data_IF_187432226447
#
_entry.id   IF_187432226447
#
_cell.length_a   1.000
_cell.length_b   1.000
_cell.length_c   1.000
_cell.angle_alpha   90.00
_cell.angle_beta   90.00
_cell.angle_gamma   90.00
#
_symmetry.space_group_name_H-M   'P 1'
#
loop_
_entity.id
_entity.type
_entity.pdbx_description
1 polymer ?
#
# COMPACT_ATOMS: atom_id res chain seq x y z
N UNK A 1 -16.92 3.32 -22.84
CA UNK A 1 -15.92 2.76 -22.58
C UNK A 1 -15.18 1.70 -22.39
N UNK A 2 -13.89 1.81 -22.44
CA UNK A 2 -13.64 0.20 -22.20
C UNK A 2 -13.56 -0.02 -20.66
N UNK A 3 -14.08 -0.82 -20.55
CA UNK A 3 -14.18 -1.39 -18.87
C UNK A 3 -12.81 -2.03 -18.83
N UNK A 4 -12.41 -1.79 -17.47
CA UNK A 4 -11.16 -2.13 -16.57
C UNK A 4 -10.63 -3.42 -17.06
N UNK A 5 -9.35 -3.81 -17.58
CA UNK A 5 -9.09 -5.02 -17.69
C UNK A 5 -8.31 -5.71 -16.53
N UNK A 6 -8.68 -6.84 -16.31
CA UNK A 6 -7.23 -7.18 -14.56
C UNK A 6 -6.55 -8.15 -15.50
N UNK A 7 -5.38 -8.49 -15.64
CA UNK A 7 -3.88 -9.17 -15.92
C UNK A 7 -3.36 -10.23 -15.24
N UNK A 8 -2.77 -10.57 -15.63
CA UNK A 8 -1.76 -11.87 -14.48
C UNK A 8 -0.19 -11.32 -14.88
N UNK A 9 0.16 -10.53 -13.98
CA UNK A 9 1.50 -9.99 -13.91
C UNK A 9 2.08 -10.67 -12.86
N UNK A 10 3.99 -10.68 -12.87
CA UNK A 10 4.71 -10.88 -11.83
C UNK A 10 3.89 -11.76 -10.59
N UNK A 11 3.68 -12.72 -11.23
CA UNK A 11 3.04 -13.88 -10.60
C UNK A 11 1.73 -13.75 -9.49
N UNK A 12 0.71 -11.95 -9.55
CA UNK A 12 -0.08 -11.70 -8.97
C UNK A 12 -1.22 -12.46 -10.29
N UNK A 13 -2.22 -13.07 -9.70
CA UNK A 13 -3.26 -13.63 -10.69
C UNK A 13 -4.35 -12.67 -11.48
N UNK A 14 -4.79 -11.79 -10.37
CA UNK A 14 -5.84 -10.65 -11.68
C UNK A 14 -5.24 -9.25 -10.43
N UNK A 15 -4.43 -8.50 -11.22
CA UNK A 15 -4.41 -6.77 -11.32
C UNK A 15 -4.86 -6.19 -12.35
N UNK A 16 -5.12 -4.94 -11.53
CA UNK A 16 -5.85 -3.44 -12.50
C UNK A 16 -5.19 -2.76 -12.03
N UNK A 17 -4.64 -2.05 -12.61
CA UNK A 17 -4.53 -0.53 -12.18
C UNK A 17 -4.68 0.21 -13.28
N UNK A 18 -5.57 1.56 -12.20
CA UNK A 18 -6.30 2.52 -12.89
C UNK A 18 -5.61 3.88 -12.42
N UNK A 19 -5.34 5.00 -13.24
CA UNK A 19 -4.87 6.12 -12.86
C UNK A 19 -5.77 7.35 -13.25
N UNK A 20 -6.18 8.13 -11.81
CA UNK A 20 -6.87 8.98 -11.62
C UNK A 20 -6.05 10.38 -12.35
N UNK A 21 -6.78 11.00 -13.26
CA UNK A 21 -6.68 12.03 -14.04
C UNK A 21 -7.63 13.62 -13.81
N UNK A 22 -7.26 14.27 -14.05
CA UNK A 22 -8.36 15.27 -14.11
C UNK A 22 -9.87 15.13 -14.91
N UNK A 23 -9.85 14.45 -16.17
CA UNK A 23 -10.68 13.96 -16.80
C UNK A 23 -11.63 12.98 -16.78
N UNK A 24 -11.41 12.08 -15.39
CA UNK A 24 -11.44 10.79 -15.18
C UNK A 24 -10.50 9.63 -14.95
N UNK A 25 -10.95 8.48 -14.90
CA UNK A 25 -10.31 6.79 -14.46
C UNK A 25 -9.73 6.52 -15.86
N UNK A 26 -8.47 6.26 -15.88
CA UNK A 26 -7.95 5.50 -17.26
C UNK A 26 -6.95 4.40 -16.81
N UNK A 27 -8.04 3.03 -17.39
CA UNK A 27 -6.98 1.76 -17.07
C UNK A 27 -5.76 1.88 -17.86
N UNK A 28 -4.34 1.28 -17.11
CA UNK A 28 -3.02 1.31 -17.83
C UNK A 28 -3.18 -0.12 -18.74
N UNK A 29 -2.56 0.12 -19.84
CA UNK A 29 -2.13 -0.85 -20.83
C UNK A 29 -1.23 -1.99 -19.73
N UNK A 30 -1.46 -3.23 -20.39
CA UNK A 30 -0.50 -4.59 -19.57
C UNK A 30 1.14 -4.12 -20.20
N UNK A 31 1.01 -3.77 -21.44
CA UNK A 31 2.46 -3.76 -21.93
C UNK A 31 3.08 -2.52 -22.05
N UNK A 32 2.48 -1.47 -21.15
CA UNK A 32 2.99 -0.38 -20.77
C UNK A 32 4.37 -0.65 -19.81
N UNK A 33 5.19 0.61 -19.64
CA UNK A 33 6.43 0.63 -18.90
C UNK A 33 5.99 0.82 -17.68
N UNK A 34 4.94 1.74 -17.05
CA UNK A 34 4.02 2.24 -15.99
C UNK A 34 3.48 1.05 -15.26
N UNK A 35 2.76 0.38 -15.98
CA UNK A 35 1.80 -0.94 -15.45
C UNK A 35 3.10 -1.96 -15.42
N UNK A 36 4.13 -2.18 -16.04
CA UNK A 36 5.12 -3.33 -15.35
C UNK A 36 5.44 -2.80 -14.44
N UNK A 37 6.60 -1.35 -14.02
CA UNK A 37 6.79 -0.88 -12.89
C UNK A 37 6.05 -0.94 -11.95
N UNK A 38 5.03 -0.23 -11.96
CA UNK A 38 3.62 -0.08 -10.45
C UNK A 38 3.04 -1.71 -10.57
N UNK A 39 3.11 -2.87 -11.14
CA UNK A 39 2.89 -4.19 -10.83
C UNK A 39 4.10 -4.70 -10.32
N UNK A 40 4.89 -4.33 -10.50
CA UNK A 40 6.83 -4.91 -9.87
C UNK A 40 6.37 -4.62 -8.67
N UNK A 41 6.30 -3.33 -8.48
CA UNK A 41 6.36 -2.59 -7.02
C UNK A 41 5.80 -3.19 -6.11
N UNK A 42 4.12 -3.37 -6.60
CA UNK A 42 3.01 -4.33 -5.93
C UNK A 42 3.78 -5.40 -5.50
N UNK A 43 4.35 -6.21 -6.26
CA UNK A 43 4.24 -7.75 -6.03
C UNK A 43 5.59 -7.65 -5.24
N UNK A 44 6.59 -6.69 -5.11
CA UNK A 44 7.44 -6.50 -4.11
C UNK A 44 6.77 -5.89 -2.46
N UNK A 45 6.25 -5.40 -2.68
CA UNK A 45 5.26 -5.25 -1.65
C UNK A 45 5.31 -6.52 -0.69
N UNK A 46 4.11 -6.80 -1.63
CA UNK A 46 3.39 -8.43 -1.13
C UNK A 46 4.31 -9.45 -0.55
N UNK A 47 5.61 -9.60 -1.27
CA UNK A 47 6.51 -10.42 -0.95
C UNK A 47 7.44 -10.47 -0.14
N UNK A 48 7.59 -8.72 0.26
CA UNK A 48 7.75 -8.44 1.81
C UNK A 48 7.31 -9.44 2.84
N UNK A 49 5.44 -8.83 2.86
CA UNK A 49 4.76 -9.40 3.72
C UNK A 49 4.44 -11.19 3.57
N UNK A 50 5.06 -11.85 2.74
CA UNK A 50 4.88 -13.16 2.69
C UNK A 50 6.27 -13.79 3.22
N UNK A 51 7.60 -13.35 3.45
CA UNK A 51 8.17 -13.66 4.55
C UNK A 51 8.01 -14.36 5.66
N UNK A 52 8.68 -14.92 6.41
CA UNK A 52 8.42 -16.08 7.17
C UNK A 52 7.86 -14.71 8.86
N UNK A 53 9.15 -14.11 8.77
CA UNK A 53 9.40 -13.15 10.16
C UNK A 53 7.92 -11.90 9.93
N UNK A 54 8.29 -11.32 8.55
CA UNK A 54 6.63 -10.64 7.63
C UNK A 54 5.31 -10.93 8.08
N UNK A 55 5.10 -12.41 8.14
CA UNK A 55 3.89 -13.10 8.34
C UNK A 55 3.72 -13.34 9.48
N UNK A 56 4.67 -13.36 10.46
CA UNK A 56 4.51 -13.36 11.80
C UNK A 56 4.46 -11.84 12.66
N UNK A 57 4.88 -11.14 12.18
CA UNK A 57 4.40 -9.55 12.11
C UNK A 57 3.00 -9.19 11.74
N UNK A 58 2.57 -9.68 10.60
CA UNK A 58 0.91 -9.81 10.57
C UNK A 58 0.10 -10.30 11.17
N UNK A 59 0.40 -11.69 11.87
CA UNK A 59 0.27 -12.36 12.87
C UNK A 59 -0.39 -11.32 13.87
N UNK A 60 1.00 -10.79 14.53
CA UNK A 60 1.03 -10.14 15.74
C UNK A 60 -0.41 -9.11 15.66
N UNK A 61 -0.10 -7.85 15.02
CA UNK A 61 -1.16 -7.03 14.69
C UNK A 61 -2.33 -7.97 14.50
N UNK A 62 -2.88 -8.33 13.72
CA UNK A 62 -3.82 -8.96 13.76
C UNK A 62 -4.14 -9.75 15.28
N UNK A 63 -3.51 -10.25 16.24
CA UNK A 63 -3.96 -10.57 17.11
C UNK A 63 -3.93 -9.15 18.42
N UNK A 64 -3.14 -8.33 18.51
CA UNK A 64 -3.34 -6.84 18.95
C UNK A 64 -4.50 -6.22 19.05
N UNK A 65 -4.54 -5.95 17.21
CA UNK A 65 -6.52 -5.59 16.92
C UNK A 65 -7.18 -6.19 17.17
N UNK A 66 -7.22 -7.41 17.28
CA UNK A 66 -8.80 -7.84 17.68
C UNK A 66 -8.86 -7.84 19.57
N UNK A 67 -7.53 -8.27 19.89
CA UNK A 67 -7.44 -7.92 21.87
C UNK A 67 -8.03 -7.06 22.02
N UNK A 68 -7.44 -5.56 21.32
CA UNK A 68 -8.12 -3.92 21.45
C UNK A 68 -9.30 -3.93 21.51
N UNK A 69 -9.74 -4.13 20.28
CA UNK A 69 -11.74 -4.48 20.20
C UNK A 69 -12.48 -4.96 21.10
N UNK A 70 -11.71 -6.18 21.32
CA UNK A 70 -12.35 -7.19 22.63
C UNK A 70 -12.43 -6.04 24.27
N UNK A 71 -10.68 -5.72 24.00
CA UNK A 71 -10.92 -4.65 25.63
C UNK A 71 -11.42 -3.20 25.80
N UNK A 72 -11.65 -3.02 24.50
CA UNK A 72 -12.34 -1.63 24.18
C UNK A 72 -14.26 -1.44 24.26
N UNK A 73 -14.23 -2.90 23.94
CA UNK A 73 -15.79 -3.36 23.75
C UNK A 73 -16.48 -2.74 22.62
N UNK A 74 -15.85 -2.54 21.29
CA UNK A 74 -16.15 -1.54 20.61
C UNK A 74 -16.47 -2.58 19.20
N UNK A 75 -15.98 -3.57 19.33
CA UNK A 75 -16.21 -4.40 17.66
C UNK A 75 -15.99 -5.95 18.21
N UNK A 76 -16.56 -6.11 17.66
CA UNK A 76 -16.85 -8.17 18.03
C UNK A 76 -16.21 -8.82 17.09
N UNK A 77 -14.50 -9.56 16.80
CA UNK A 77 -14.00 -10.19 16.01
C UNK A 77 -15.04 -11.78 16.19
N UNK A 78 -15.80 -11.97 14.90
CA UNK A 78 -16.63 -13.21 14.79
C UNK A 78 -15.44 -14.89 14.49
N UNK A 79 -14.22 -14.63 14.26
CA UNK A 79 -13.44 -15.39 14.09
C UNK A 79 -12.65 -15.90 15.34
N UNK A 80 -12.09 -17.13 15.61
CA UNK A 80 -10.98 -17.34 16.76
C UNK A 80 -9.83 -17.06 16.51
N UNK A 81 -9.16 -16.14 17.48
CA UNK A 81 -8.17 -15.32 17.88
C UNK A 81 -6.79 -16.67 17.44
N UNK A 82 -6.80 -17.91 17.93
CA UNK A 82 -6.11 -19.03 17.55
C UNK A 82 -5.79 -19.40 16.41
N UNK A 83 -6.40 -19.17 15.27
CA UNK A 83 -6.53 -18.91 14.03
C UNK A 83 -5.75 -18.43 12.97
N UNK A 84 -5.40 -17.05 13.71
CA UNK A 84 -4.77 -15.63 13.13
C UNK A 84 -3.62 -16.18 12.15
N UNK A 85 -2.60 -17.26 12.28
CA UNK A 85 -2.17 -18.40 11.32
C UNK A 85 -2.52 -18.71 10.32
N UNK A 86 -3.07 -18.87 10.20
CA UNK A 86 -4.58 -19.87 9.45
C UNK A 86 -5.16 -18.00 8.49
N UNK A 87 -5.59 -17.42 9.45
CA UNK A 87 -6.31 -16.28 8.89
C UNK A 87 -5.46 -15.35 7.86
N UNK A 88 -3.96 -15.33 8.28
CA UNK A 88 -2.51 -14.51 7.44
C UNK A 88 -2.28 -15.25 6.22
N UNK A 89 -2.25 -16.50 6.70
CA UNK A 89 -2.07 -17.24 5.02
C UNK A 89 -3.40 -17.53 4.16
N UNK A 90 -4.55 -17.46 4.55
CA UNK A 90 -5.51 -17.28 3.25
C UNK A 90 -5.98 -15.75 3.14
N UNK A 91 -6.01 -14.69 4.03
CA UNK A 91 -5.63 -13.91 2.81
C UNK A 91 -4.77 -13.48 2.00
N UNK A 92 -3.28 -13.48 2.26
CA UNK A 92 -2.36 -13.92 1.40
C UNK A 92 -2.26 -14.45 0.41
N UNK A 93 -3.40 -15.75 0.28
CA UNK A 93 -3.63 -16.36 -0.83
C UNK A 93 -4.11 -15.87 -1.70
N UNK A 94 -5.38 -15.44 -0.75
CA UNK A 94 -6.50 -14.61 -1.72
C UNK A 94 -5.97 -12.76 -2.49
N UNK A 95 -5.22 -12.48 -1.80
CA UNK A 95 -4.59 -11.17 -2.46
C UNK A 95 -3.27 -11.15 -3.14
N UNK A 96 -2.41 -12.50 -2.98
CA UNK A 96 -2.04 -12.94 -4.40
C UNK A 96 -2.49 -13.07 -5.84
N UNK A 97 -3.83 -14.14 -5.73
CA UNK A 97 -4.61 -14.38 -6.40
C UNK A 97 -5.47 -13.53 -7.14
N UNK A 98 -5.94 -12.59 -6.37
CA UNK A 98 -7.12 -11.23 -6.67
C UNK A 98 -6.62 -9.99 -5.86
N UNK A 99 -5.76 -9.45 -6.70
CA UNK A 99 -5.47 -7.95 -5.93
C UNK A 99 -5.94 -6.87 -6.18
N UNK A 100 -6.47 -6.35 -5.29
CA UNK A 100 -7.62 -5.14 -4.91
C UNK A 100 -6.78 -4.47 -5.92
N UNK A 101 -7.64 -3.96 -6.99
CA UNK A 101 -7.89 -2.82 -8.13
C UNK A 101 -6.88 -1.42 -7.41
N UNK A 102 -5.96 -1.07 -8.12
CA UNK A 102 -5.18 -0.57 -7.47
C UNK A 102 -5.47 0.81 -7.90
N UNK A 103 -5.91 2.07 -7.69
CA UNK A 103 -6.08 3.58 -8.07
C UNK A 103 -5.26 4.45 -8.08
N UNK A 104 -4.35 4.69 -8.97
CA UNK A 104 -3.23 5.89 -8.95
C UNK A 104 -3.67 7.41 -9.48
N UNK A 105 -3.88 8.22 -7.86
CA UNK A 105 -4.17 9.84 -7.57
C UNK A 105 -3.33 10.60 -6.82
N UNK A 106 -3.53 11.87 -7.46
CA UNK A 106 -2.58 12.84 -7.43
C UNK A 106 -1.59 13.28 -8.15
N UNK A 107 -1.80 13.97 -8.52
CA UNK A 107 -1.20 15.46 -9.74
C UNK A 107 -0.24 14.83 -10.22
N UNK A 108 0.50 14.89 -11.62
CA UNK A 108 2.17 14.88 -11.70
C UNK A 108 2.14 13.55 -12.54
N UNK A 109 1.98 12.18 -11.60
CA UNK A 109 2.47 10.77 -11.46
C UNK A 109 2.60 10.21 -12.63
N UNK A 110 1.58 9.64 -13.53
CA UNK A 110 1.35 8.76 -14.25
C UNK A 110 2.59 9.25 -15.25
N UNK A 111 2.39 10.40 -15.71
CA UNK A 111 3.28 10.74 -16.82
C UNK A 111 5.07 10.89 -16.28
N UNK A 112 4.67 11.12 -15.04
CA UNK A 112 6.14 11.23 -14.39
C UNK A 112 7.03 9.85 -14.35
N UNK A 113 6.06 8.88 -14.10
CA UNK A 113 6.83 7.07 -13.87
C UNK A 113 7.07 6.74 -15.13
N UNK A 114 6.64 7.04 -16.15
CA UNK A 114 6.68 7.08 -17.68
C UNK A 114 8.14 7.42 -18.00
N UNK A 115 7.94 9.29 -17.75
CA UNK A 115 8.94 9.64 -18.60
C UNK A 115 10.40 9.61 -17.66
N UNK A 116 10.19 9.31 -16.24
CA UNK A 116 11.68 8.95 -15.49
C UNK A 116 12.04 7.08 -16.01
N UNK A 117 11.02 6.09 -16.12
CA UNK A 117 11.55 4.96 -16.57
C UNK A 117 12.27 5.91 -18.26
N UNK A 118 11.57 5.92 -19.17
CA UNK A 118 12.00 6.33 -20.28
C UNK A 118 13.22 7.43 -20.61
N UNK A 119 13.05 8.28 -19.63
CA UNK A 119 14.76 8.95 -19.64
C UNK A 119 16.11 8.04 -18.83
N UNK A 120 15.18 7.08 -17.49
CA UNK A 120 16.34 5.77 -17.28
C UNK A 120 17.05 5.09 -18.62
N UNK A 121 16.11 5.00 -19.36
CA UNK A 121 16.46 3.69 -20.28
C UNK A 121 16.97 4.91 -21.61
N UNK A 122 16.88 5.83 -21.93
CA UNK A 122 17.36 6.68 -22.84
C UNK A 122 18.78 7.28 -22.26
N UNK A 123 19.11 7.33 -21.21
CA UNK A 123 20.43 7.66 -20.46
C UNK A 123 21.43 6.14 -20.20
N UNK A 124 21.11 5.33 -21.10
CA UNK A 124 21.84 4.39 -21.50
C UNK A 124 22.85 3.96 -21.75
N UNK A 125 23.64 5.56 -21.72
CA UNK A 125 24.92 6.58 -22.47
C UNK A 125 25.87 6.72 -20.58
N UNK A 126 25.11 6.44 -19.54
CA UNK A 126 26.23 6.36 -18.46
C UNK A 126 26.41 8.22 -17.79
N UNK A 127 25.35 8.73 -18.25
CA UNK A 127 25.40 10.51 -18.14
C UNK A 127 25.18 10.75 -16.67
N UNK A 128 25.20 11.86 -16.26
CA UNK A 128 25.22 12.17 -14.82
C UNK A 128 23.50 11.88 -14.28
N UNK A 129 22.83 12.71 -15.36
CA UNK A 129 21.16 13.36 -15.62
C UNK A 129 20.52 11.63 -15.95
N UNK A 130 21.23 10.94 -16.21
CA UNK A 130 20.68 9.14 -16.18
C UNK A 130 20.80 8.61 -14.78
N UNK A 131 21.68 8.44 -14.41
CA UNK A 131 22.00 7.75 -13.16
C UNK A 131 21.70 8.19 -12.64
N UNK A 132 20.59 10.15 -12.23
CA UNK A 132 20.12 10.35 -10.97
C UNK A 132 18.44 9.66 -11.57
N UNK A 133 17.84 10.05 -12.65
CA UNK A 133 16.96 9.34 -12.89
C UNK A 133 16.32 7.96 -12.47
N UNK A 134 17.30 7.45 -13.14
CA UNK A 134 17.56 5.55 -12.36
C UNK A 134 17.33 5.70 -11.03
N UNK A 135 18.27 6.37 -10.68
CA UNK A 135 18.29 6.54 -8.95
C UNK A 135 16.52 6.69 -8.62
N UNK A 136 16.02 8.05 -8.98
CA UNK A 136 14.63 8.14 -8.93
C UNK A 136 13.58 7.07 -8.91
N UNK A 137 13.66 6.54 -10.30
CA UNK A 137 13.00 5.33 -10.52
C UNK A 137 12.87 4.57 -9.91
N UNK A 138 14.53 3.85 -8.96
CA UNK A 138 14.25 2.77 -8.06
C UNK A 138 13.73 3.45 -6.12
N UNK A 139 14.25 4.57 -6.34
CA UNK A 139 13.45 5.12 -5.02
C UNK A 139 11.75 5.26 -5.18
N UNK A 140 11.35 5.64 -6.05
CA UNK A 140 9.95 5.44 -5.84
C UNK A 140 9.18 4.23 -6.21
N UNK A 141 9.74 3.12 -6.64
CA UNK A 141 9.19 1.63 -6.80
C UNK A 141 9.50 0.80 -5.59
N UNK A 142 10.92 1.14 -5.10
CA UNK A 142 10.77 0.80 -3.46
C UNK A 142 9.82 1.43 -2.69
N UNK A 143 9.47 2.82 -2.47
CA UNK A 143 8.29 3.76 -1.77
C UNK A 143 6.99 2.63 -2.49
N UNK A 144 7.05 2.61 -3.63
CA UNK A 144 5.78 1.89 -3.88
C UNK A 144 5.59 0.47 -3.40
N UNK A 145 6.35 -0.24 -3.05
CA UNK A 145 6.42 -1.46 -2.91
C UNK A 145 6.53 -1.65 -1.03
N UNK A 146 7.14 -0.33 -0.07
CA UNK A 146 6.61 -0.39 1.33
C UNK A 146 5.59 -0.26 1.60
N UNK A 147 4.90 1.23 0.95
CA UNK A 147 3.25 1.75 0.87
C UNK A 147 2.54 0.20 0.38
N UNK A 148 2.53 -0.35 -0.39
CA UNK A 148 2.01 -1.26 -1.00
C UNK A 148 1.79 -2.65 0.48
N UNK A 149 2.97 -3.17 0.95
CA UNK A 149 2.97 -3.61 2.68
C UNK A 149 2.46 -2.58 3.14
N UNK A 150 2.55 -1.56 4.13
CA UNK A 150 1.73 -1.04 4.93
C UNK A 150 0.10 -1.10 4.65
N UNK A 151 -0.11 -0.43 2.98
CA UNK A 151 -1.66 -0.92 3.14
C UNK A 151 -2.30 -1.68 2.83
N UNK A 152 -2.01 -2.75 2.49
CA UNK A 152 -2.25 -4.59 2.40
C UNK A 152 -2.61 -4.92 3.93
N UNK A 153 -1.32 -4.39 5.39
CA UNK A 153 -1.56 -4.01 6.92
C UNK A 153 -3.27 -4.14 6.86
N UNK A 154 -3.63 -2.58 6.80
CA UNK A 154 -5.31 -2.08 6.54
C UNK A 154 -6.30 -2.81 5.92
N UNK A 155 -5.85 -3.09 4.88
CA UNK A 155 -6.66 -4.27 4.23
C UNK A 155 -6.96 -5.48 4.47
N UNK A 156 -5.47 -6.22 5.81
CA UNK A 156 -5.87 -7.52 6.35
C UNK A 156 -6.48 -6.95 7.52
N UNK A 157 -6.82 -6.18 8.03
CA UNK A 157 -7.87 -5.68 9.34
C UNK A 157 -8.70 -5.66 8.67
N UNK A 158 -9.48 -5.30 7.61
CA UNK A 158 -10.79 -5.02 7.48
C UNK A 158 -11.18 -6.49 7.05
N UNK A 159 -10.30 -7.45 5.77
CA UNK A 159 -10.62 -9.24 6.11
C UNK A 159 -11.02 -9.58 7.56
N UNK A 160 -10.33 -9.35 8.66
CA UNK A 160 -10.74 -9.42 10.00
C UNK A 160 -11.80 -8.97 10.67
N UNK A 161 -12.13 -7.92 9.79
CA UNK A 161 -13.29 -7.56 10.06
C UNK A 161 -14.61 -7.58 9.42
N UNK A 162 -14.47 -8.51 8.77
CA UNK A 162 -15.39 -9.58 8.23
C UNK A 162 -16.56 -8.62 7.01
N UNK A 163 -15.78 -7.57 7.00
CA UNK A 163 -16.34 -6.67 5.28
C UNK A 163 -17.61 -5.52 6.16
N UNK A 164 -17.30 -5.60 7.61
CA UNK A 164 -17.84 -4.72 8.36
C UNK A 164 -17.36 -2.87 7.84
N UNK A 165 -18.08 -2.06 7.74
CA UNK A 165 -17.67 -0.86 6.84
C UNK A 165 -18.32 0.11 8.21
N UNK A 166 -17.89 0.29 9.61
CA UNK A 166 -17.96 1.10 10.39
C UNK A 166 -16.87 1.17 11.39
N UNK A 167 -16.97 2.16 12.23
CA UNK A 167 -15.43 3.08 12.68
C UNK A 167 -15.08 2.08 13.59
N UNK A 168 -15.60 1.34 14.08
CA UNK A 168 -15.26 0.80 15.56
C UNK A 168 -14.83 -0.34 14.98
N UNK A 169 -15.25 -1.00 13.60
CA UNK A 169 -14.14 -2.12 12.98
C UNK A 169 -12.84 -1.50 12.79
N UNK A 170 -12.74 -0.35 12.55
CA UNK A 170 -11.52 0.03 12.18
C UNK A 170 -9.76 -0.38 12.92
N UNK A 171 -8.44 -0.40 12.42
CA UNK A 171 -7.57 -0.21 13.45
C UNK A 171 -8.15 0.56 14.70
N UNK A 172 -7.89 -0.04 15.94
CA UNK A 172 -7.85 0.89 17.23
C UNK A 172 -6.77 1.76 17.47
N UNK A 173 -6.97 2.97 18.05
CA UNK A 173 -6.01 3.58 18.45
C UNK A 173 -4.87 3.52 18.73
N UNK A 174 -4.82 2.51 20.32
CA UNK A 174 -3.87 2.10 20.55
C UNK A 174 -2.51 1.35 19.89
N UNK A 175 -3.25 0.61 18.36
CA UNK A 175 -2.61 -0.07 17.27
C UNK A 175 -1.97 1.01 16.32
N UNK A 176 -1.09 2.12 17.07
CA UNK A 176 -0.27 2.72 16.27
C UNK A 176 1.46 2.86 16.55
N UNK A 177 2.10 3.14 15.87
CA UNK A 177 3.48 3.88 15.72
C UNK A 177 3.30 5.56 15.87
N UNK A 178 4.60 6.20 16.58
CA UNK A 178 5.05 7.72 16.55
C UNK A 178 3.90 8.44 16.70
N UNK A 179 2.75 8.40 17.06
CA UNK A 179 1.86 9.22 17.13
C UNK A 179 0.86 8.83 16.02
N UNK A 180 1.19 8.32 14.55
CA UNK A 180 0.63 8.48 13.77
C UNK A 180 -0.91 7.99 13.91
N UNK A 181 -2.31 8.61 13.28
CA UNK A 181 -3.22 8.44 13.73
C UNK A 181 -4.34 8.04 12.20
N UNK A 182 -5.38 7.47 12.12
CA UNK A 182 -5.92 7.43 10.99
C UNK A 182 -6.87 8.48 10.89
N UNK A 183 -7.71 8.42 11.84
CA UNK A 183 -9.24 9.46 11.72
C UNK A 183 -8.95 9.63 13.03
N UNK A 184 -8.70 11.44 13.30
CA UNK A 184 -9.49 12.15 14.81
C UNK A 184 -10.68 12.99 14.67
N UNK A 185 -11.09 12.85 15.82
CA UNK A 185 -12.64 13.86 15.91
C UNK A 185 -12.51 14.63 15.87
N UNK A 186 -13.44 15.72 16.24
CA UNK A 186 -13.32 17.45 16.05
C UNK A 186 -12.44 17.89 17.16
N UNK A 187 -11.93 17.36 18.07
CA UNK A 187 -10.87 17.30 19.44
C UNK A 187 -9.60 17.53 19.10
N UNK A 188 -9.21 16.68 17.75
CA UNK A 188 -8.44 16.30 17.39
C UNK A 188 -7.81 15.19 17.99
N UNK A 189 -8.62 14.17 19.14
CA UNK A 189 -7.97 12.75 19.29
C UNK A 189 -8.30 12.16 19.21
N UNK A 190 -7.53 10.65 18.82
CA UNK A 190 -7.48 9.75 17.78
C UNK A 190 -8.71 8.82 18.05
N UNK A 191 -9.29 8.74 17.17
CA UNK A 191 -10.55 8.08 16.76
C UNK A 191 -10.09 6.21 16.13
N UNK A 192 -8.92 6.03 15.41
CA UNK A 192 -8.62 5.35 14.49
C UNK A 192 -7.03 5.34 14.98
N UNK A 193 -6.17 3.61 14.84
CA UNK A 193 -4.96 3.77 14.45
C UNK A 193 -4.35 3.71 13.22
N UNK A 194 -3.53 3.35 13.10
CA UNK A 194 -2.60 3.70 11.78
C UNK A 194 -1.82 1.87 12.24
N UNK A 195 -2.40 0.89 11.59
CA UNK A 195 -2.26 -0.69 11.37
C UNK A 195 -0.59 -0.97 10.65
N UNK A 196 -0.47 0.16 9.76
CA UNK A 196 0.57 0.01 8.62
C UNK A 196 1.84 0.52 9.21
N UNK A 197 1.80 1.75 9.91
CA UNK A 197 2.97 2.15 10.43
C UNK A 197 3.24 0.95 11.96
N UNK A 198 2.39 0.45 12.44
CA UNK A 198 2.67 -0.40 13.38
C UNK A 198 3.42 -1.66 12.66
N UNK A 199 2.85 -2.02 11.51
CA UNK A 199 3.53 -3.05 11.16
C UNK A 199 4.89 -2.63 10.25
N UNK A 200 5.01 -1.15 9.85
CA UNK A 200 6.70 -0.83 9.60
C UNK A 200 7.74 -0.57 11.24
N UNK A 201 7.23 -0.66 11.97
CA UNK A 201 7.85 -0.35 13.30
C UNK A 201 8.68 -1.84 13.40
N UNK A 202 7.73 -3.00 13.10
CA UNK A 202 8.59 -3.97 12.89
C UNK A 202 9.17 -4.25 12.40
N UNK A 203 8.95 -4.23 11.06
CA UNK A 203 9.77 -4.61 9.47
C UNK A 203 10.94 -3.76 9.50
N UNK A 204 10.75 -2.61 10.07
CA UNK A 204 11.91 -1.46 9.89
C UNK A 204 12.46 -1.17 10.41
N UNK A 205 12.67 -1.59 11.85
CA UNK A 205 12.76 -0.61 13.28
C UNK A 205 12.47 0.58 13.28
N UNK A 206 11.62 1.02 12.63
CA UNK A 206 11.19 2.82 12.55
C UNK A 206 10.23 2.65 11.63
N UNK A 207 9.66 4.08 11.37
CA UNK A 207 8.83 4.48 10.53
C UNK A 207 9.87 4.46 9.04
N UNK A 208 9.38 4.64 7.83
CA UNK A 208 10.01 5.04 6.08
C UNK A 208 9.03 6.45 6.28
N UNK A 209 10.25 7.83 6.21
CA UNK A 209 9.39 8.49 5.73
C UNK A 209 10.69 9.13 4.49
N UNK A 210 9.57 9.89 3.45
CA UNK A 210 10.16 10.52 2.41
C UNK A 210 9.91 12.13 2.56
N UNK A 211 11.21 12.61 2.31
CA UNK A 211 10.92 14.34 2.83
C UNK A 211 11.44 14.34 0.83
N UNK A 212 10.97 15.86 1.02
CA UNK A 212 10.72 16.53 -0.62
C UNK A 212 12.26 17.40 -0.39
N UNK A 213 13.57 17.25 -0.67
CA UNK A 213 14.88 17.92 -0.78
C UNK A 213 14.30 19.59 -1.48
N UNK A 214 14.38 20.27 -0.78
CA UNK A 214 13.67 21.94 -0.91
C UNK A 214 15.23 22.37 -2.20
N UNK A 215 16.31 21.72 -2.09
CA UNK A 215 17.19 22.12 -2.73
C UNK A 215 16.89 21.37 -4.43
N UNK A 216 16.54 20.24 -4.14
CA UNK A 216 16.74 19.38 -5.65
C UNK A 216 15.53 19.87 -6.70
N UNK A 217 14.95 19.14 -7.67
CA UNK A 217 14.11 20.06 -8.39
C UNK A 217 13.13 19.13 -8.52
N UNK A 218 11.87 19.46 -8.69
CA UNK A 218 10.08 19.13 -8.83
C UNK A 218 10.15 17.21 -9.00
N UNK A 219 11.30 16.62 -9.55
CA UNK A 219 11.10 15.35 -10.08
C UNK A 219 11.35 14.43 -8.68
N UNK A 220 11.19 14.76 -7.91
CA UNK A 220 11.56 13.81 -6.43
C UNK A 220 10.76 12.90 -6.07
N UNK A 221 10.49 12.17 -5.83
CA UNK A 221 9.32 11.11 -5.49
C UNK A 221 8.93 10.95 -3.81
N UNK A 222 8.86 11.90 -3.97
CA UNK A 222 8.45 12.55 -2.12
C UNK A 222 7.08 13.18 -1.63
N UNK A 223 5.64 12.19 -2.24
CA UNK A 223 4.52 12.36 -1.86
C UNK A 223 3.92 10.85 -1.51
N UNK A 224 3.42 10.89 -0.94
CA UNK A 224 2.90 9.05 -0.67
C UNK A 224 1.59 8.68 -1.10
N UNK A 225 2.05 8.01 -2.34
CA UNK A 225 0.37 7.69 -2.80
C UNK A 225 -0.21 6.70 -1.80
N UNK A 226 -0.91 7.50 -1.31
CA UNK A 226 -2.30 6.35 -0.30
C UNK A 226 -2.96 5.64 -1.70
N UNK A 227 -3.45 4.17 -1.29
CA UNK A 227 -4.73 3.66 -1.49
C UNK A 227 -5.48 3.54 -1.27
N UNK A 228 -6.17 4.18 -2.11
CA UNK A 228 -7.97 4.77 -1.85
C UNK A 228 -8.84 3.09 -2.24
N UNK A 229 -9.26 3.23 -1.27
CA UNK A 229 -10.80 1.71 -1.71
C UNK A 229 -11.44 2.70 -2.86
N UNK A 230 -11.95 1.85 -3.12
CA UNK A 230 -12.98 2.11 -4.10
C UNK A 230 -14.41 2.53 -3.12
N UNK A 231 -14.79 3.39 -2.97
CA UNK A 231 -16.32 4.14 -2.58
C UNK A 231 -16.83 3.64 -3.83
N UNK A 232 -17.93 2.88 -3.87
CA UNK A 232 -18.92 2.76 -5.17
C UNK A 232 -19.87 4.37 -4.55
N UNK A 233 -20.43 4.71 -5.69
CA UNK A 233 -21.25 5.81 -5.39
C UNK A 233 -22.23 6.31 -4.88
#
# INVERSE_FOLDING_TARGET
MSAPRDFTANGLGRIGITLRNQDGLEPLQENSLEFTGLAFAIHAGLSILEKPEERQALQRVGLVVVQEWARAQIFRFGGDPNLMPRYVDEFLLAVRRDFPRVIVGGVEGSDHIARMAIAARQSSDGSSEGRKMGNRVRSFLFLLAVVTAHELTHVFITYLAQGQDVIESYTPPQVSYLNYVGLSDDDNLPVTGESGRWLESRLFGGSIEFYRDSSDDSGQSSEPFRLKRPVDP
#
